data_IF_264210567428
#
_entry.id   IF_264210567428
#
_cell.length_a   1.000
_cell.length_b   1.000
_cell.length_c   1.000
_cell.angle_alpha   90.00
_cell.angle_beta   90.00
_cell.angle_gamma   90.00
#
_symmetry.space_group_name_H-M   'P 1'
#
loop_
_entity.id
_entity.type
_entity.pdbx_description
1 polymer ?
#
# COMPACT_ATOMS: atom_id res chain seq x y z
N UNK A 1 36.73 -4.34 6.07
CA UNK A 1 36.04 -4.42 7.44
C UNK A 1 34.45 -4.13 7.35
N UNK A 2 33.94 -4.54 7.39
CA UNK A 2 32.38 -4.48 7.27
C UNK A 2 31.34 -5.98 7.23
N UNK A 3 32.36 -6.86 6.81
CA UNK A 3 31.42 -7.67 6.10
C UNK A 3 31.29 -9.32 7.01
N UNK A 4 31.97 -9.43 8.28
CA UNK A 4 32.17 -10.00 9.31
C UNK A 4 31.12 -10.37 10.17
N UNK A 5 30.26 -9.17 10.78
CA UNK A 5 29.52 -9.02 11.80
C UNK A 5 28.02 -10.12 11.74
N UNK A 6 27.63 -10.09 10.32
CA UNK A 6 26.10 -11.22 9.65
C UNK A 6 26.33 -12.25 9.52
N UNK A 7 27.53 -12.78 10.05
CA UNK A 7 27.05 -14.50 9.67
C UNK A 7 26.62 -14.97 10.81
N UNK A 8 26.07 -14.56 12.23
CA UNK A 8 25.65 -15.24 13.26
C UNK A 8 24.55 -14.83 13.78
N UNK A 9 23.76 -14.04 12.95
CA UNK A 9 22.21 -14.00 13.57
C UNK A 9 21.49 -14.31 12.56
N UNK A 10 20.78 -15.23 14.17
CA UNK A 10 19.26 -16.10 13.33
C UNK A 10 18.57 -14.96 13.05
N UNK A 11 17.45 -15.79 12.16
CA UNK A 11 15.86 -14.56 11.43
C UNK A 11 15.34 -14.22 12.49
N UNK A 12 15.19 -14.82 14.11
CA UNK A 12 14.65 -14.49 15.10
C UNK A 12 14.97 -13.13 15.64
N UNK A 13 16.35 -13.40 15.77
CA UNK A 13 17.42 -12.21 16.55
C UNK A 13 17.32 -11.11 15.49
N UNK A 14 17.41 -11.33 14.22
CA UNK A 14 17.25 -10.50 12.92
C UNK A 14 15.34 -9.86 13.18
N UNK A 15 14.49 -10.10 13.38
CA UNK A 15 13.43 -9.87 13.51
C UNK A 15 12.95 -8.92 14.74
N UNK A 16 13.94 -9.36 15.70
CA UNK A 16 13.54 -8.51 16.98
C UNK A 16 14.77 -7.10 17.07
N UNK A 17 15.84 -6.76 16.11
CA UNK A 17 16.10 -5.70 16.32
C UNK A 17 15.49 -4.75 15.41
N UNK A 18 14.94 -5.31 14.39
CA UNK A 18 13.99 -4.49 13.28
C UNK A 18 12.54 -4.50 13.56
N UNK A 19 12.84 -3.60 15.07
CA UNK A 19 11.23 -3.47 15.80
C UNK A 19 10.63 -2.87 15.14
N UNK A 20 9.30 -3.27 15.19
CA UNK A 20 7.82 -3.60 14.64
C UNK A 20 7.10 -2.29 13.58
N UNK A 21 7.99 -2.15 12.34
CA UNK A 21 7.80 -1.31 11.41
C UNK A 21 7.77 -2.41 10.23
N UNK A 22 6.87 -3.53 10.59
CA UNK A 22 6.69 -4.48 9.44
C UNK A 22 5.61 -3.90 8.93
N UNK A 23 5.87 -3.46 7.33
CA UNK A 23 4.32 -3.83 6.23
C UNK A 23 3.33 -4.17 6.84
N UNK A 24 2.99 -3.49 7.66
CA UNK A 24 1.18 -3.95 7.44
C UNK A 24 0.76 -4.31 5.87
N UNK A 25 0.73 -5.54 5.41
CA UNK A 25 0.59 -5.65 4.53
C UNK A 25 -0.99 -5.47 4.98
N UNK A 26 -1.77 -4.98 4.44
CA UNK A 26 -3.51 -5.05 4.45
C UNK A 26 -3.92 -5.42 4.63
N UNK A 27 -4.72 -6.75 5.60
CA UNK A 27 -5.31 -7.48 5.36
C UNK A 27 -4.98 -9.29 6.69
N UNK A 28 -4.17 -8.37 7.52
CA UNK A 28 -4.18 -9.79 8.31
C UNK A 28 -2.13 -10.54 8.76
N UNK A 29 -1.88 -11.47 10.10
CA UNK A 29 -1.04 -11.51 9.93
C UNK A 29 -0.04 -12.51 8.51
N UNK A 30 1.05 -12.39 8.35
CA UNK A 30 1.73 -12.70 7.81
C UNK A 30 2.00 -14.61 7.94
N UNK A 31 1.17 -15.24 6.62
CA UNK A 31 1.36 -16.60 7.04
C UNK A 31 2.90 -17.08 6.20
N UNK A 32 3.13 -17.95 7.18
CA UNK A 32 4.51 -18.82 6.41
C UNK A 32 4.20 -19.57 5.28
N UNK A 33 5.24 -19.59 4.08
CA UNK A 33 4.44 -20.09 2.74
C UNK A 33 4.91 -21.92 3.24
N UNK A 34 5.41 -22.60 3.74
CA UNK A 34 5.00 -23.69 4.12
C UNK A 34 3.77 -23.89 4.61
N UNK A 35 2.90 -23.07 5.36
CA UNK A 35 2.19 -23.35 5.77
C UNK A 35 1.05 -23.08 4.90
N UNK A 36 0.65 -21.81 4.35
CA UNK A 36 0.13 -21.94 3.30
C UNK A 36 0.05 -22.85 2.08
N UNK A 37 0.92 -23.30 1.66
CA UNK A 37 0.81 -24.51 0.75
C UNK A 37 0.20 -25.71 1.29
N UNK A 38 0.52 -25.75 2.59
CA UNK A 38 -0.15 -27.19 3.35
C UNK A 38 -1.50 -27.08 3.63
N UNK A 39 -1.61 -25.87 4.27
CA UNK A 39 -3.07 -25.64 4.37
C UNK A 39 -4.38 -25.37 3.13
N UNK A 40 -3.58 -24.48 1.96
CA UNK A 40 -4.45 -24.05 0.86
C UNK A 40 -3.69 -24.14 -0.06
N UNK A 41 -3.31 -25.30 -1.08
CA UNK A 41 -1.86 -25.32 -1.79
C UNK A 41 -2.66 -24.61 -3.12
N UNK A 42 -3.83 -25.05 -3.85
CA UNK A 42 -4.71 -24.68 -4.67
C UNK A 42 -4.88 -22.97 -4.81
N UNK A 43 -5.29 -22.36 -3.74
CA UNK A 43 -5.31 -21.04 -3.46
C UNK A 43 -3.99 -19.99 -3.19
N UNK A 44 -3.28 -20.85 -2.51
CA UNK A 44 -1.69 -20.44 -2.59
C UNK A 44 -1.22 -19.78 -3.86
N UNK A 45 -1.17 -21.45 -4.43
CA UNK A 45 -0.81 -21.05 -6.55
C UNK A 45 -1.38 -20.16 -6.64
N UNK A 46 -2.48 -20.56 -6.84
CA UNK A 46 -3.34 -19.17 -7.71
C UNK A 46 -3.62 -17.66 -7.20
N UNK A 47 -2.59 -17.62 -6.10
CA UNK A 47 -2.42 -16.51 -5.27
C UNK A 47 -1.01 -15.35 -5.66
N UNK A 48 -0.13 -16.69 -6.18
CA UNK A 48 1.06 -16.48 -6.23
C UNK A 48 1.24 -15.87 -7.72
N UNK A 49 0.71 -17.33 -8.17
CA UNK A 49 -0.04 -16.89 -10.03
C UNK A 49 -0.40 -15.67 -10.37
N UNK A 50 -1.41 -15.07 -9.81
CA UNK A 50 -2.37 -13.66 -9.72
C UNK A 50 -0.80 -12.52 -9.68
N UNK A 51 0.29 -12.86 -8.34
CA UNK A 51 0.93 -11.62 -8.10
C UNK A 51 1.78 -11.68 -9.25
N UNK A 52 2.20 -12.44 -10.02
CA UNK A 52 3.20 -12.58 -10.19
C UNK A 52 2.36 -12.38 -11.93
N UNK A 53 1.80 -12.53 -12.10
CA UNK A 53 1.29 -12.04 -13.72
C UNK A 53 0.51 -10.56 -13.64
N UNK A 54 0.49 -9.91 -12.46
CA UNK A 54 0.35 -8.64 -12.23
C UNK A 54 1.64 -7.85 -12.37
N UNK A 55 3.06 -8.72 -11.83
CA UNK A 55 4.42 -8.07 -11.68
C UNK A 55 4.93 -7.90 -13.21
N UNK A 56 4.41 -9.43 -13.97
CA UNK A 56 5.29 -9.90 -15.28
C UNK A 56 4.75 -9.21 -16.62
N UNK A 57 2.72 -8.56 -16.39
CA UNK A 57 2.39 -8.80 -17.53
C UNK A 57 1.64 -7.66 -17.51
N UNK A 58 0.90 -7.28 -16.20
CA UNK A 58 0.02 -6.03 -16.31
C UNK A 58 0.68 -4.89 -15.73
N UNK A 59 2.00 -4.78 -15.30
CA UNK A 59 2.65 -3.79 -15.00
C UNK A 59 3.76 -3.96 -15.67
N UNK A 60 4.50 -4.96 -16.04
CA UNK A 60 6.04 -5.12 -16.81
C UNK A 60 6.72 -4.72 -16.01
N UNK A 61 7.21 -5.05 -14.34
CA UNK A 61 8.01 -4.70 -13.47
C UNK A 61 8.97 -5.50 -13.80
N UNK A 62 8.38 -7.08 -13.74
CA UNK A 62 9.66 -8.08 -13.95
C UNK A 62 9.99 -8.53 -15.24
N UNK A 63 11.09 -8.92 -15.84
CA UNK A 63 11.56 -9.59 -17.12
C UNK A 63 12.17 -10.39 -16.56
N UNK A 64 11.70 -11.77 -16.98
CA UNK A 64 12.37 -13.21 -16.77
C UNK A 64 13.83 -13.10 -17.44
N UNK A 65 14.94 -13.68 -16.76
CA UNK A 65 16.13 -14.07 -17.50
C UNK A 65 16.17 -14.94 -17.10
N UNK A 66 17.02 -16.20 -17.97
CA UNK A 66 17.69 -17.43 -17.78
C UNK A 66 18.76 -17.27 -16.91
N UNK A 67 18.97 -18.34 -16.48
CA UNK A 67 19.86 -18.22 -15.40
C UNK A 67 21.45 -18.21 -15.85
N UNK A 68 21.50 -19.03 -17.18
CA UNK A 68 22.55 -19.05 -17.78
C UNK A 68 23.07 -17.96 -18.52
N UNK A 69 22.18 -17.06 -18.89
CA UNK A 69 23.25 -15.91 -19.36
C UNK A 69 23.18 -14.81 -18.25
N UNK A 70 23.22 -15.04 -16.77
CA UNK A 70 23.81 -14.61 -15.88
C UNK A 70 25.31 -14.63 -15.17
N UNK A 71 25.97 -13.98 -15.13
CA UNK A 71 27.24 -14.23 -14.71
C UNK A 71 26.89 -14.96 -12.73
N UNK A 72 27.79 -15.56 -12.51
CA UNK A 72 28.34 -15.63 -10.96
C UNK A 72 28.20 -14.57 -9.70
N UNK A 73 28.96 -13.41 -10.36
CA UNK A 73 28.94 -11.92 -9.54
C UNK A 73 26.99 -11.31 -9.74
N UNK A 74 26.83 -11.61 -10.87
CA UNK A 74 25.21 -11.18 -11.03
C UNK A 74 24.46 -12.04 -10.26
N UNK A 75 24.32 -13.28 -10.43
CA UNK A 75 23.63 -13.92 -9.13
C UNK A 75 23.55 -13.70 -7.93
N UNK A 76 25.16 -13.90 -7.55
CA UNK A 76 25.54 -12.84 -6.32
C UNK A 76 25.16 -12.24 -5.75
N UNK A 77 24.85 -10.87 -6.57
CA UNK A 77 24.74 -9.55 -6.01
C UNK A 77 22.94 -8.61 -6.91
N UNK A 78 22.14 -9.78 -7.23
CA UNK A 78 20.97 -10.22 -7.45
C UNK A 78 19.97 -9.45 -5.77
N UNK A 79 19.07 -8.95 -6.10
CA UNK A 79 18.21 -8.40 -5.08
C UNK A 79 17.36 -9.74 -4.66
N UNK A 80 17.40 -10.16 -3.14
CA UNK A 80 16.67 -11.00 -2.79
C UNK A 80 15.06 -10.74 -3.09
N UNK A 81 14.13 -11.47 -3.16
CA UNK A 81 12.79 -11.30 -3.06
C UNK A 81 11.86 -12.24 -2.60
N UNK A 82 11.06 -12.21 -1.60
CA UNK A 82 10.43 -13.14 -1.20
C UNK A 82 8.86 -12.95 -1.74
N UNK A 83 8.27 -13.95 -1.40
CA UNK A 83 6.54 -14.49 -1.42
C UNK A 83 6.13 -14.04 -0.39
N UNK A 84 5.52 -12.75 0.33
CA UNK A 84 4.42 -12.72 1.60
C UNK A 84 3.19 -13.44 1.41
N UNK A 85 2.28 -14.50 2.36
CA UNK A 85 1.41 -14.83 1.61
C UNK A 85 0.83 -13.66 3.37
N UNK A 86 -0.72 -14.03 3.23
CA UNK A 86 -1.57 -13.24 3.82
C UNK A 86 -2.94 -13.57 3.47
N UNK A 87 -4.13 -13.49 4.51
CA UNK A 87 -5.79 -14.28 3.81
C UNK A 87 -6.28 -12.47 4.59
N UNK A 88 -6.92 -12.09 3.29
CA UNK A 88 -7.80 -10.86 3.32
C UNK A 88 -8.73 -11.11 4.55
N UNK A 89 -9.30 -10.06 5.17
CA UNK A 89 -10.77 -9.38 5.93
C UNK A 89 -11.87 -10.21 4.93
N UNK A 90 -12.31 -11.62 5.60
CA UNK A 90 -13.69 -11.58 5.16
C UNK A 90 -14.65 -10.34 4.59
N UNK A 91 -15.03 -10.43 4.03
CA UNK A 91 -16.01 -9.03 3.53
C UNK A 91 -17.62 -9.59 4.07
N UNK A 92 -18.52 -8.46 4.09
CA UNK A 92 -19.98 -9.07 4.56
C UNK A 92 -20.39 -9.75 4.02
N UNK A 93 -20.53 -9.69 2.35
CA UNK A 93 -20.96 -10.74 1.25
C UNK A 93 -20.38 -11.80 1.65
N UNK A 94 -19.09 -12.24 1.59
CA UNK A 94 -18.42 -13.27 1.63
C UNK A 94 -18.64 -13.94 2.98
N UNK A 95 -18.87 -13.42 4.18
CA UNK A 95 -19.43 -13.91 5.64
C UNK A 95 -20.96 -14.34 5.06
N UNK A 96 -21.66 -13.66 4.76
CA UNK A 96 -23.37 -13.93 4.48
C UNK A 96 -23.38 -15.15 3.49
N UNK A 97 -22.36 -15.55 3.03
CA UNK A 97 -21.94 -17.02 1.96
C UNK A 97 -21.60 -17.98 3.05
N UNK A 98 -21.36 -17.82 4.06
CA UNK A 98 -20.77 -18.70 5.16
C UNK A 98 -19.32 -18.78 5.40
N UNK A 99 -18.57 -17.69 4.42
CA UNK A 99 -17.24 -17.88 4.67
C UNK A 99 -16.47 -17.41 5.81
N UNK A 100 -15.39 -18.01 6.32
CA UNK A 100 -15.26 -18.16 8.13
C UNK A 100 -13.93 -17.32 7.73
N UNK A 101 -12.95 -17.56 6.16
CA UNK A 101 -11.97 -17.03 6.07
C UNK A 101 -11.80 -16.35 4.43
N UNK A 102 -11.00 -14.98 4.47
CA UNK A 102 -11.05 -14.74 3.67
C UNK A 102 -9.92 -15.04 2.57
N UNK A 103 -10.13 -14.67 1.10
CA UNK A 103 -9.16 -15.17 -0.11
C UNK A 103 -8.04 -14.73 0.46
N UNK A 104 -6.75 -15.81 0.20
CA UNK A 104 -5.52 -15.70 -0.23
C UNK A 104 -5.18 -14.88 -0.84
N UNK A 105 -3.81 -14.02 -0.45
CA UNK A 105 -3.10 -12.97 -1.44
C UNK A 105 -1.55 -13.06 -0.81
N UNK A 106 -1.17 -12.87 -2.06
CA UNK A 106 0.27 -13.08 -2.14
C UNK A 106 0.92 -11.62 -2.54
N UNK A 107 2.05 -11.64 -2.31
CA UNK A 107 3.02 -10.31 -2.25
C UNK A 107 4.82 -10.57 -3.15
N UNK A 108 4.73 -10.18 -3.78
CA UNK A 108 6.30 -9.67 -4.12
C UNK A 108 7.16 -9.25 -3.71
N UNK A 109 7.80 -8.80 -2.18
CA UNK A 109 8.59 -8.44 -1.53
C UNK A 109 9.80 -8.29 -1.64
N UNK A 110 10.52 -7.18 -1.87
CA UNK A 110 12.36 -7.59 -2.13
C UNK A 110 13.22 -7.19 -0.64
N UNK A 111 13.72 -7.79 -0.18
CA UNK A 111 14.36 -7.69 0.55
C UNK A 111 15.16 -6.38 1.07
N UNK A 112 15.06 -5.20 0.33
CA UNK A 112 16.13 -4.11 0.69
C UNK A 112 16.08 -3.62 1.95
N UNK A 113 17.10 -4.12 2.55
CA UNK A 113 16.84 -3.60 3.98
C UNK A 113 17.97 -2.92 4.84
N UNK A 114 17.81 -2.14 5.06
CA UNK A 114 18.80 -0.67 5.68
C UNK A 114 20.12 -1.40 6.20
N UNK A 115 20.26 -2.79 6.85
CA UNK A 115 21.14 -3.42 7.21
C UNK A 115 22.12 -3.82 6.68
N UNK A 116 21.34 -4.49 5.03
CA UNK A 116 22.47 -4.69 3.82
C UNK A 116 22.18 -3.44 3.27
N UNK A 117 21.98 -2.43 3.08
CA UNK A 117 22.21 -1.06 1.89
C UNK A 117 21.49 -0.26 2.86
N UNK A 118 22.42 0.93 3.18
CA UNK A 118 22.20 2.18 3.66
C UNK A 118 21.74 3.09 2.60
N UNK A 119 21.24 3.66 2.49
CA UNK A 119 20.28 4.59 1.66
C UNK A 119 20.62 6.01 2.46
N UNK A 120 20.74 7.21 1.56
CA UNK A 120 20.52 8.72 2.06
C UNK A 120 18.74 9.07 2.44
N UNK A 121 18.51 9.81 3.54
CA UNK A 121 17.22 9.90 3.95
C UNK A 121 16.48 10.33 3.16
N UNK A 122 17.00 11.19 2.45
CA UNK A 122 16.51 11.74 1.19
C UNK A 122 15.78 11.21 -0.35
N UNK A 123 16.41 9.88 -0.37
CA UNK A 123 15.92 8.98 -1.56
C UNK A 123 14.91 7.72 -0.50
N UNK A 124 14.77 7.49 0.77
CA UNK A 124 13.98 6.79 1.41
C UNK A 124 13.00 6.92 2.07
N UNK A 125 13.06 8.56 2.49
CA UNK A 125 11.44 9.10 3.65
C UNK A 125 10.67 9.63 2.66
N UNK A 126 9.66 8.71 2.28
CA UNK A 126 7.82 9.00 2.33
C UNK A 126 7.07 10.05 3.20
N UNK A 127 7.27 11.13 3.39
CA UNK A 127 6.55 12.09 4.16
C UNK A 127 4.82 11.00 3.64
N UNK A 128 3.75 10.74 4.93
CA UNK A 128 2.58 10.87 5.00
C UNK A 128 2.36 11.78 6.01
N UNK A 129 0.87 12.01 6.12
CA UNK A 129 -0.22 13.00 6.55
C UNK A 129 -0.11 12.92 7.83
N UNK A 130 0.11 13.50 8.95
CA UNK A 130 0.04 13.40 10.48
C UNK A 130 -1.34 12.78 11.00
N UNK A 131 -1.99 12.18 11.71
CA UNK A 131 -3.61 11.74 12.06
C UNK A 131 -4.06 13.44 12.05
N UNK A 132 -3.31 14.44 12.26
CA UNK A 132 -3.92 15.36 13.07
C UNK A 132 -4.73 16.54 11.76
N UNK A 133 -3.88 16.25 10.41
CA UNK A 133 -3.89 16.97 9.55
C UNK A 133 -5.31 15.87 9.06
N UNK A 134 -5.63 15.35 8.55
CA UNK A 134 -7.16 14.56 7.81
C UNK A 134 -8.22 15.08 8.86
N UNK A 135 -8.46 14.55 10.22
CA UNK A 135 -8.91 14.93 11.13
C UNK A 135 -9.59 15.84 11.57
N UNK A 136 -8.51 17.13 11.13
CA UNK A 136 -8.88 18.29 10.79
C UNK A 136 -9.49 19.09 9.97
N UNK A 137 -9.52 18.21 8.86
CA UNK A 137 -10.40 17.99 7.10
C UNK A 137 -11.61 17.42 8.24
N UNK A 138 -11.51 16.88 8.32
CA UNK A 138 -12.86 16.17 8.73
C UNK A 138 -13.94 17.07 9.95
N UNK A 139 -12.81 17.54 10.79
CA UNK A 139 -13.57 18.72 11.62
C UNK A 139 -13.59 19.80 10.89
N UNK A 140 -13.54 20.12 9.51
CA UNK A 140 -14.31 21.40 8.94
C UNK A 140 -15.69 21.11 8.21
N UNK A 141 -15.59 19.69 7.92
CA UNK A 141 -16.79 19.66 7.36
C UNK A 141 -18.17 20.27 7.66
N UNK A 142 -18.80 20.90 6.65
CA UNK A 142 -20.36 21.31 6.81
C UNK A 142 -20.98 20.43 5.81
N UNK A 143 -22.03 19.79 6.17
CA UNK A 143 -23.29 18.72 6.14
C UNK A 143 -24.20 19.48 4.44
N UNK A 144 -23.96 19.61 3.74
CA UNK A 144 -24.74 20.44 2.42
C UNK A 144 -23.96 21.37 1.96
N UNK A 145 -23.07 21.13 2.27
CA UNK A 145 -21.78 22.28 1.61
C UNK A 145 -20.68 21.71 1.53
N UNK A 146 -19.94 20.62 1.91
CA UNK A 146 -19.09 19.66 1.74
C UNK A 146 -18.97 18.20 1.50
N UNK A 147 -18.46 17.44 0.31
CA UNK A 147 -18.81 15.95 -0.11
C UNK A 147 -17.34 15.29 0.21
N UNK A 148 -16.95 14.15 0.52
CA UNK A 148 -15.98 13.61 1.20
C UNK A 148 -16.12 12.35 0.83
N UNK A 149 -15.12 11.91 0.07
CA UNK A 149 -14.62 10.41 -0.53
C UNK A 149 -13.43 10.05 -0.50
N UNK A 150 -13.22 8.92 -0.94
CA UNK A 150 -12.24 8.28 -0.88
C UNK A 150 -11.89 7.27 -2.02
N UNK A 151 -11.00 6.58 -2.51
CA UNK A 151 -10.87 5.54 -3.51
C UNK A 151 -9.38 4.72 -3.00
N UNK A 152 -8.45 3.96 -3.40
CA UNK A 152 -7.36 3.78 -3.35
C UNK A 152 -6.63 3.29 -4.66
N UNK A 153 -5.51 3.33 -4.88
CA UNK A 153 -4.51 3.40 -5.67
C UNK A 153 -4.23 1.74 -5.97
N UNK A 154 -4.73 0.97 -6.88
CA UNK A 154 -4.50 -0.32 -7.23
C UNK A 154 -3.01 -0.38 -7.58
N UNK A 155 -2.57 -0.90 -6.03
CA UNK A 155 -0.54 -1.46 -6.58
C UNK A 155 0.02 -0.41 -6.68
N UNK A 156 0.00 1.07 -5.76
CA UNK A 156 0.26 2.20 -5.88
C UNK A 156 1.82 2.21 -6.32
N UNK A 157 2.77 1.26 -5.99
CA UNK A 157 4.26 1.58 -6.10
C UNK A 157 4.51 0.91 -7.40
N UNK A 158 3.76 -0.25 -7.70
CA UNK A 158 3.89 -0.54 -9.30
C UNK A 158 3.25 0.15 -10.39
N UNK A 159 2.71 1.18 -10.07
CA UNK A 159 2.33 2.12 -11.20
C UNK A 159 2.99 3.51 -11.18
N UNK A 160 4.66 3.29 -10.39
CA UNK A 160 5.52 4.87 -10.24
C UNK A 160 5.86 4.28 -11.76
N UNK A 161 6.10 5.62 -12.50
CA UNK A 161 6.86 4.97 -14.20
C UNK A 161 8.30 4.24 -14.07
N UNK A 162 8.59 3.49 -14.76
CA UNK A 162 10.11 2.89 -15.11
C UNK A 162 11.31 4.58 -15.35
N UNK A 163 11.92 4.14 -14.63
CA UNK A 163 13.02 5.05 -14.77
C UNK A 163 14.58 4.64 -14.98
N UNK A 164 14.03 3.57 -15.91
CA UNK A 164 15.28 3.28 -17.07
C UNK A 164 16.47 2.40 -15.81
N UNK A 165 16.52 2.55 -14.47
CA UNK A 165 16.95 1.95 -13.68
C UNK A 165 17.14 0.33 -13.97
N UNK A 166 17.53 -0.53 -14.42
CA UNK A 166 17.24 -2.34 -13.91
C UNK A 166 17.96 -2.62 -12.43
N UNK A 167 17.19 -3.58 -12.49
CA UNK A 167 17.98 -3.99 -10.78
C UNK A 167 17.65 -5.88 -11.03
N UNK A 168 18.87 -5.89 -10.89
CA UNK A 168 18.70 -7.57 -11.16
C UNK A 168 17.78 -8.40 -9.71
N UNK A 169 16.46 -8.96 -9.65
CA UNK A 169 16.32 -9.42 -8.34
C UNK A 169 16.08 -11.11 -8.73
N UNK A 170 16.15 -11.73 -7.59
CA UNK A 170 16.27 -13.05 -7.23
C UNK A 170 14.91 -13.88 -6.51
N UNK A 171 13.94 -14.75 -7.16
CA UNK A 171 13.23 -15.07 -5.55
C UNK A 171 13.12 -17.29 -5.94
N UNK A 172 12.92 -17.74 -4.79
CA UNK A 172 13.09 -18.57 -4.78
C UNK A 172 11.32 -18.87 -5.16
N UNK A 173 11.65 -20.02 -6.06
CA UNK A 173 10.30 -20.62 -6.63
C UNK A 173 9.90 -21.43 -5.47
N UNK A 174 8.59 -21.81 -4.58
CA UNK A 174 8.49 -22.54 -3.63
C UNK A 174 7.58 -23.81 -4.17
N UNK A 175 7.70 -24.12 -5.26
CA UNK A 175 7.14 -25.29 -5.60
C UNK A 175 8.15 -25.80 -6.09
N UNK A 176 9.27 -25.43 -6.84
CA UNK A 176 10.51 -25.95 -7.66
C UNK A 176 11.80 -26.20 -6.81
N UNK A 177 12.06 -25.12 -5.40
CA UNK A 177 13.02 -24.95 -4.89
C UNK A 177 14.12 -24.23 -5.88
N UNK A 178 14.06 -23.77 -7.10
CA UNK A 178 14.93 -23.09 -7.79
C UNK A 178 15.11 -21.94 -7.85
N UNK A 179 15.64 -20.73 -7.78
CA UNK A 179 15.78 -19.45 -8.14
C UNK A 179 15.64 -19.44 -9.57
N UNK A 180 14.60 -18.22 -9.54
CA UNK A 180 14.01 -17.51 -10.46
C UNK A 180 14.75 -16.41 -10.58
N UNK A 181 15.18 -15.53 -11.88
CA UNK A 181 15.76 -14.08 -11.79
C UNK A 181 14.98 -13.21 -12.74
N UNK A 182 15.26 -12.20 -12.52
CA UNK A 182 14.48 -11.09 -13.26
C UNK A 182 14.92 -9.69 -13.57
N UNK A 183 14.85 -9.03 -14.13
CA UNK A 183 14.94 -7.63 -14.47
C UNK A 183 13.84 -6.83 -13.96
N UNK A 184 14.35 -6.18 -12.83
CA UNK A 184 13.11 -5.03 -12.08
C UNK A 184 13.06 -4.03 -12.79
N UNK A 185 12.51 -3.69 -13.19
CA UNK A 185 12.49 -2.21 -14.34
C UNK A 185 11.74 -0.90 -13.48
N UNK A 186 11.60 -0.89 -12.37
CA UNK A 186 10.93 0.23 -11.62
C UNK A 186 10.66 -0.33 -9.81
N UNK A 187 10.24 0.77 -9.51
CA UNK A 187 9.56 0.28 -7.73
C UNK A 187 8.60 -1.12 -7.69
N UNK A 188 9.39 -1.80 -6.76
CA UNK A 188 8.64 -2.67 -6.23
C UNK A 188 8.60 -2.95 -4.37
N UNK A 189 7.41 -3.64 -4.17
CA UNK A 189 7.29 -3.80 -2.67
C UNK A 189 8.57 -4.21 -1.80
N UNK A 190 8.92 -3.22 -0.99
CA UNK A 190 9.39 -3.81 0.28
C UNK A 190 11.46 -3.43 -0.49
N UNK A 191 11.13 -2.08 -1.27
CA UNK A 191 12.31 -1.28 -1.78
C UNK A 191 12.33 -0.10 -0.54
N UNK A 192 13.52 0.34 -0.52
CA UNK A 192 13.60 0.97 0.54
C UNK A 192 13.19 2.57 -0.22
N UNK A 193 13.62 3.01 -1.58
CA UNK A 193 12.89 3.90 -1.79
C UNK A 193 11.19 3.85 -2.55
N UNK A 194 10.80 2.71 -2.37
CA UNK A 194 9.53 2.55 -2.72
C UNK A 194 8.35 3.73 -2.33
N UNK A 195 8.34 3.86 -1.11
CA UNK A 195 7.68 4.83 -0.58
C UNK A 195 7.97 6.85 -1.01
N UNK A 196 9.52 7.02 -0.91
CA UNK A 196 9.88 8.35 -1.58
C UNK A 196 9.24 8.51 -3.01
N UNK A 197 9.79 7.75 -3.66
CA UNK A 197 9.21 7.63 -5.50
C UNK A 197 7.93 7.53 -5.42
N UNK A 198 6.93 6.75 -4.68
CA UNK A 198 5.25 7.12 -4.82
C UNK A 198 5.31 8.40 -4.66
N UNK A 199 5.72 8.70 -3.97
CA UNK A 199 4.91 10.15 -2.97
C UNK A 199 5.22 10.81 -3.85
N UNK A 200 6.84 11.13 -4.49
CA UNK A 200 7.53 12.04 -5.44
C UNK A 200 6.15 11.93 -7.25
N UNK A 201 6.31 11.19 -7.21
CA UNK A 201 5.28 10.69 -8.51
C UNK A 201 3.75 10.97 -8.23
N UNK A 202 3.04 10.58 -7.43
CA UNK A 202 1.68 11.59 -7.20
C UNK A 202 1.78 13.16 -6.87
N UNK A 203 2.66 13.14 -6.05
CA UNK A 203 3.36 14.95 -6.03
C UNK A 203 3.49 16.03 -7.07
N UNK A 204 3.94 15.40 -8.05
CA UNK A 204 4.18 16.27 -9.62
C UNK A 204 3.22 15.52 -10.09
N UNK A 205 2.47 14.38 -9.96
CA UNK A 205 1.22 14.62 -10.93
C UNK A 205 0.37 15.48 -10.47
N UNK A 206 0.17 15.89 -9.15
CA UNK A 206 -1.01 17.04 -8.29
C UNK A 206 -0.54 18.17 -8.69
N UNK A 207 0.75 18.26 -8.64
CA UNK A 207 1.30 19.74 -9.01
C UNK A 207 1.36 20.71 -9.84
N UNK A 208 2.31 19.61 -10.64
CA UNK A 208 3.01 20.26 -11.59
C UNK A 208 1.51 20.94 -13.02
N UNK A 209 1.96 22.17 -12.76
CA UNK A 209 1.24 23.11 -13.40
C UNK A 209 1.64 23.26 -15.31
N UNK A 210 2.80 22.85 -15.49
CA UNK A 210 3.86 22.91 -16.91
C UNK A 210 3.03 21.59 -17.69
N UNK A 211 2.57 20.45 -17.47
CA UNK A 211 1.77 19.45 -18.11
C UNK A 211 0.38 19.83 -18.58
N UNK A 212 -0.51 20.16 -19.96
CA UNK A 212 -0.93 20.62 -20.01
C UNK A 212 -2.59 19.52 -19.06
N UNK A 213 -2.13 18.55 -18.68
CA UNK A 213 -3.17 17.75 -17.81
C UNK A 213 -2.60 17.41 -16.30
N UNK A 214 -1.81 18.73 -16.19
CA UNK A 214 -1.15 18.90 -14.64
C UNK A 214 -2.70 19.26 -13.80
N UNK A 215 -3.03 18.84 -12.48
CA UNK A 215 -4.03 19.17 -11.69
C UNK A 215 -3.72 20.63 -10.76
N UNK A 216 -2.97 20.98 -11.13
CA UNK A 216 -2.72 22.39 -10.66
C UNK A 216 -3.13 22.81 -8.30
N UNK A 217 -2.93 21.66 -7.83
CA UNK A 217 -2.57 21.67 -6.68
C UNK A 217 -1.26 22.25 -6.25
N UNK A 218 -1.49 22.41 -4.72
CA UNK A 218 -0.38 23.05 -3.86
C UNK A 218 0.09 21.73 -2.84
N UNK A 219 0.58 21.37 -2.43
CA UNK A 219 1.18 20.39 -1.04
C UNK A 219 1.25 22.00 0.04
N UNK A 220 0.36 21.42 1.12
CA UNK A 220 0.57 22.29 2.12
C UNK A 220 2.25 22.26 2.62
N UNK A 221 2.30 23.66 3.03
CA UNK A 221 3.88 23.75 3.58
C UNK A 221 3.83 22.90 5.72
N UNK A 222 4.44 22.50 5.82
CA UNK A 222 4.64 21.65 6.85
C UNK A 222 3.84 20.63 7.04
N UNK A 223 2.60 20.36 6.13
CA UNK A 223 2.03 19.11 5.98
C UNK A 223 2.59 18.66 5.17
N UNK A 224 3.03 17.36 4.74
CA UNK A 224 2.95 16.29 4.45
C UNK A 224 2.36 15.36 3.44
N UNK A 225 2.07 15.41 2.07
CA UNK A 225 1.10 14.60 1.18
C UNK A 225 -0.39 15.06 1.58
N UNK A 226 -0.40 16.47 1.86
CA UNK A 226 -1.96 17.02 2.02
C UNK A 226 -1.87 18.06 0.95
N UNK A 227 -2.67 18.40 -0.17
CA UNK A 227 -2.94 19.22 -1.11
C UNK A 227 -4.07 19.89 -0.96
N UNK A 228 -3.43 21.17 -1.63
CA UNK A 228 -5.06 21.77 -1.82
C UNK A 228 -5.31 22.57 -3.33
N UNK A 229 -6.60 22.76 -3.90
CA UNK A 229 -6.86 23.03 -5.38
C UNK A 229 -7.86 24.14 -5.16
N UNK A 230 -6.80 25.78 -5.07
CA UNK A 230 -6.79 26.72 -4.71
C UNK A 230 -8.26 27.30 -5.74
N UNK A 231 -8.60 27.06 -7.01
CA UNK A 231 -9.73 27.49 -7.68
C UNK A 231 -10.95 26.70 -7.32
N UNK A 232 -10.77 25.38 -7.70
CA UNK A 232 -11.67 23.98 -6.84
C UNK A 232 -11.98 24.15 -5.54
N UNK A 233 -11.30 24.58 -4.95
CA UNK A 233 -11.47 24.61 -3.05
C UNK A 233 -11.42 23.05 -2.91
N UNK A 234 -10.19 21.86 -3.63
CA UNK A 234 -10.26 20.89 -3.37
C UNK A 234 -9.61 20.40 -2.16
N UNK A 235 -9.52 19.86 -1.47
CA UNK A 235 -8.43 19.08 0.02
C UNK A 235 -8.27 17.77 -0.26
N UNK A 236 -7.16 17.36 -0.50
CA UNK A 236 -6.69 15.53 -0.79
C UNK A 236 -5.72 15.53 0.33
N UNK A 237 -6.28 14.49 1.11
CA UNK A 237 -4.89 14.06 1.98
C UNK A 237 -4.42 12.27 1.47
N UNK A 238 -2.87 12.29 1.21
CA UNK A 238 -3.06 10.67 0.74
C UNK A 238 -2.03 10.23 2.05
N UNK A 239 -2.55 8.72 2.22
CA UNK A 239 -1.94 8.02 2.60
C UNK A 239 -1.06 6.75 2.09
N UNK A 240 0.15 6.84 1.81
CA UNK A 240 0.58 5.96 0.73
C UNK A 240 -0.67 5.67 -0.93
N UNK A 241 -1.72 4.81 -0.41
CA UNK A 241 -2.74 4.27 -1.52
C UNK A 241 -3.78 4.94 -1.08
N UNK A 242 -4.06 5.37 -0.30
CA UNK A 242 -5.65 5.71 0.32
C UNK A 242 -5.45 7.47 0.50
N UNK A 243 -6.33 8.29 -0.71
CA UNK A 243 -6.50 9.42 -0.54
C UNK A 243 -7.72 9.22 -0.45
N UNK A 244 -7.80 10.65 0.82
CA UNK A 244 -9.24 11.15 1.07
C UNK A 244 -9.07 12.41 0.84
N UNK A 245 -10.44 12.95 0.09
CA UNK A 245 -11.16 14.11 -0.60
C UNK A 245 -12.10 14.67 0.21
N UNK A 246 -11.73 15.77 0.07
CA UNK A 246 -12.94 16.78 0.50
C UNK A 246 -13.59 17.90 -0.63
N UNK A 247 -14.30 18.13 -1.55
CA UNK A 247 -14.76 18.84 -2.14
C UNK A 247 -15.88 19.91 -1.89
N UNK A 248 -16.31 21.07 -2.16
CA UNK A 248 -17.37 21.92 -2.22
C UNK A 248 -18.37 21.70 -3.08
N UNK A 249 -18.56 20.69 -4.27
CA UNK A 249 -19.39 20.62 -5.27
C UNK A 249 -19.18 19.01 -5.12
N UNK A 250 -19.77 18.60 -6.19
CA UNK A 250 -20.06 16.81 -6.35
C UNK A 250 -19.55 16.78 -7.68
N UNK A 251 -19.45 17.85 -8.94
CA UNK A 251 -18.50 18.62 -10.11
C UNK A 251 -17.25 18.22 -9.84
N UNK A 252 -16.60 18.99 -8.79
CA UNK A 252 -15.46 19.12 -8.67
C UNK A 252 -14.71 17.80 -7.47
N UNK A 253 -15.46 16.95 -7.23
CA UNK A 253 -14.98 15.00 -6.18
C UNK A 253 -14.97 14.38 -7.67
N UNK A 254 -16.30 14.44 -8.53
CA UNK A 254 -16.15 13.90 -10.19
C UNK A 254 -14.97 14.06 -10.69
N UNK A 255 -14.48 15.65 -11.25
CA UNK A 255 -14.03 15.88 -11.52
C UNK A 255 -12.37 15.08 -11.22
N UNK A 256 -12.19 15.50 -9.71
CA UNK A 256 -11.02 14.89 -9.24
C UNK A 256 -11.01 13.44 -9.15
N UNK A 257 -12.30 12.71 -9.47
CA UNK A 257 -11.76 11.23 -9.45
C UNK A 257 -11.47 10.75 -11.25
N UNK A 258 -12.15 11.42 -12.02
CA UNK A 258 -12.15 11.25 -12.90
C UNK A 258 -10.76 11.71 -13.52
N UNK A 259 -10.02 12.51 -13.19
CA UNK A 259 -8.62 12.99 -13.39
C UNK A 259 -7.76 12.41 -12.83
N UNK A 260 -7.81 11.61 -11.70
CA UNK A 260 -6.81 11.03 -10.98
C UNK A 260 -6.87 9.98 -11.73
N UNK A 261 -8.20 9.12 -12.16
CA UNK A 261 -7.65 7.60 -13.08
C UNK A 261 -7.53 7.64 -14.59
N UNK A 262 -6.72 8.72 -15.09
CA UNK A 262 -6.16 9.38 -16.10
C UNK A 262 -4.81 8.58 -15.97
N UNK A 263 -4.65 8.72 -14.93
CA UNK A 263 -2.63 8.47 -14.37
C UNK A 263 -2.81 7.65 -13.53
N UNK A 264 -3.77 7.10 -13.03
CA UNK A 264 -3.66 6.04 -12.19
C UNK A 264 -4.94 4.78 -11.76
N UNK A 265 -4.20 3.42 -11.96
CA UNK A 265 -5.57 2.63 -11.95
C UNK A 265 -5.77 2.63 -9.82
N UNK A 266 -7.15 2.85 -9.87
CA UNK A 266 -7.64 3.41 -8.87
C UNK A 266 -9.24 2.26 -8.59
N UNK A 267 -9.32 1.48 -7.31
CA UNK A 267 -10.52 1.29 -6.87
C UNK A 267 -11.47 2.11 -6.73
N UNK A 268 -13.06 1.57 -6.91
CA UNK A 268 -14.00 1.86 -7.04
C UNK A 268 -14.44 3.17 -6.01
N UNK A 269 -14.77 4.44 -6.66
CA UNK A 269 -15.15 5.93 -5.32
C UNK A 269 -16.08 5.41 -4.32
N UNK A 270 -15.25 5.60 -3.20
CA UNK A 270 -16.32 5.58 -2.11
C UNK A 270 -16.48 6.87 -1.50
N UNK A 271 -18.44 7.20 -1.63
CA UNK A 271 -18.70 8.61 -1.59
C UNK A 271 -19.24 8.24 -0.25
N UNK A 272 -19.29 9.06 0.53
CA UNK A 272 -19.65 9.47 2.18
C UNK A 272 -21.22 9.99 2.12
N UNK A 273 -21.85 8.50 2.85
CA UNK A 273 -23.21 9.34 3.02
C UNK A 273 -24.27 8.52 3.72
N UNK A 274 -25.00 9.13 4.70
CA UNK A 274 -26.19 8.59 5.06
C UNK A 274 -25.81 7.46 5.20
N UNK A 275 -25.82 6.21 5.71
CA UNK A 275 -25.48 4.27 5.25
C UNK A 275 -24.43 3.82 4.68
N UNK A 276 -23.83 5.26 4.29
CA UNK A 276 -22.74 4.53 3.64
C UNK A 276 -20.83 5.27 4.09
N UNK A 277 -20.73 4.53 4.78
CA UNK A 277 -19.24 5.21 5.52
C UNK A 277 -18.33 4.87 5.16
N UNK A 278 -17.05 5.43 5.20
CA UNK A 278 -15.76 5.51 4.96
C UNK A 278 -14.76 5.35 5.73
N UNK A 279 -14.72 4.07 5.60
CA UNK A 279 -13.03 3.91 6.33
C UNK A 279 -11.70 4.44 5.98
N UNK A 280 -11.30 5.05 6.52
CA UNK A 280 -9.76 5.81 6.05
C UNK A 280 -8.67 5.50 7.54
N UNK A 281 -7.84 4.94 7.21
CA UNK A 281 -6.92 4.49 7.97
C UNK A 281 -6.98 3.84 9.19
N UNK A 282 -7.94 2.97 9.11
CA UNK A 282 -8.90 2.35 10.08
C UNK A 282 -9.44 3.39 10.97
N UNK A 283 -9.88 4.29 10.92
CA UNK A 283 -10.96 5.17 11.64
C UNK A 283 -12.04 5.02 10.57
N UNK A 284 -13.37 4.86 10.97
CA UNK A 284 -14.48 4.71 10.46
C UNK A 284 -15.26 6.13 10.66
N UNK A 285 -15.67 6.39 9.27
CA UNK A 285 -15.91 7.96 9.24
C UNK A 285 -17.64 7.62 8.50
N UNK A 286 -18.57 8.29 10.05
CA UNK A 286 -19.66 8.08 9.33
C UNK A 286 -20.72 9.28 9.41
N UNK A 287 -21.62 9.22 8.36
CA UNK A 287 -22.33 10.36 8.47
C UNK A 287 -24.13 10.31 9.16
N UNK A 288 -24.36 11.10 9.97
CA UNK A 288 -25.63 10.84 10.52
C UNK A 288 -27.05 11.22 9.44
N UNK A 289 -27.99 11.16 10.13
CA UNK A 289 -29.18 11.90 9.36
C UNK A 289 -29.22 12.93 9.89
N UNK A 290 -28.93 13.87 10.70
CA UNK A 290 -28.91 15.40 11.36
C UNK A 290 -27.79 16.38 10.86
N UNK A 291 -26.57 15.30 10.00
CA UNK A 291 -26.00 15.75 9.30
C UNK A 291 -24.51 15.92 9.45
N UNK A 292 -24.15 15.24 11.04
CA UNK A 292 -23.36 15.23 12.02
C UNK A 292 -22.33 14.44 11.66
N UNK A 293 -21.10 14.77 11.75
CA UNK A 293 -20.42 13.20 11.61
C UNK A 293 -19.43 12.40 12.86
N UNK A 294 -19.27 11.18 12.68
CA UNK A 294 -18.59 10.47 13.76
C UNK A 294 -17.45 10.24 13.48
N UNK A 295 -16.36 10.17 14.09
CA UNK A 295 -14.68 9.20 13.89
C UNK A 295 -14.90 8.28 14.79
N UNK A 296 -14.79 6.83 14.45
CA UNK A 296 -14.20 5.99 15.55
C UNK A 296 -13.60 4.69 15.17
N UNK A 297 -13.02 3.88 16.12
CA UNK A 297 -12.38 3.04 15.51
C UNK A 297 -12.76 1.56 16.38
N UNK A 298 -14.28 1.77 16.48
CA UNK A 298 -14.96 0.72 17.45
C UNK A 298 -14.92 -0.75 16.63
N UNK A 299 -15.23 -0.98 15.77
CA UNK A 299 -14.72 -2.29 15.03
C UNK A 299 -13.61 -2.82 15.18
N UNK A 300 -12.54 -1.81 15.23
CA UNK A 300 -11.04 -2.21 15.16
C UNK A 300 -11.14 -2.91 16.91
N UNK A 301 -11.27 -1.85 17.79
CA UNK A 301 -11.26 -2.34 18.99
C UNK A 301 -11.54 -3.63 19.10
N UNK A 302 -13.44 -3.97 19.00
CA UNK A 302 -14.15 -5.39 19.19
C UNK A 302 -12.86 -6.06 18.58
N UNK A 303 -12.39 -6.16 17.52
CA UNK A 303 -12.00 -6.81 16.76
C UNK A 303 -10.50 -7.31 18.08
N UNK A 304 -9.65 -6.15 18.33
CA UNK A 304 -8.58 -6.78 18.92
C UNK A 304 -8.86 -7.15 20.13
N UNK A 305 -9.79 -6.68 20.74
CA UNK A 305 -10.25 -7.26 22.29
C UNK A 305 -10.59 -8.88 21.80
N UNK A 306 -11.36 -9.31 20.74
CA UNK A 306 -11.20 -10.76 20.48
C UNK A 306 -10.43 -11.30 20.40
N UNK A 307 -9.45 -10.84 19.44
CA UNK A 307 -8.18 -11.33 19.29
C UNK A 307 -7.57 -11.57 20.39
N UNK A 308 -7.26 -11.17 21.33
CA UNK A 308 -6.78 -11.46 22.62
C UNK A 308 -7.53 -11.90 23.89
N UNK A 309 -8.87 -12.15 23.48
CA UNK A 309 -9.84 -13.03 24.41
C UNK A 309 -10.29 -12.30 26.07
N UNK A 310 -9.91 -10.83 25.29
CA UNK A 310 -10.78 -9.59 26.02
C UNK A 310 -12.10 -8.98 26.42
N UNK A 311 -12.65 -9.60 25.63
CA UNK A 311 -13.95 -9.59 25.08
C UNK A 311 -14.47 -9.23 26.51
N UNK A 312 -14.22 -9.50 27.64
CA UNK A 312 -14.99 -9.38 28.73
C UNK A 312 -14.15 -8.56 29.86
N UNK A 313 -13.15 -7.95 29.80
CA UNK A 313 -12.31 -6.67 30.35
C UNK A 313 -13.49 -5.91 30.48
N UNK A 314 -13.77 -5.45 31.98
CA UNK A 314 -13.74 -4.25 32.27
C UNK A 314 -12.88 -3.49 32.27
N UNK A 315 -13.54 -2.30 31.61
CA UNK A 315 -12.69 -0.90 31.07
C UNK A 315 -11.91 -0.42 32.64
#
# INVERSE_FOLDING_TARGET
PGQELIQGLTYDEVKNHLGSGMLEISGGAEIPMHQALHESPEETKAAIDKEMHAMEVKRERLIPVDEDKLTNQQKNSALECRMAMSRKRVTPEQSQKGATVGDMKARLVAKDLKALRKLPEEETYAGVPGQEAWRLMMASYEHGKHYVSSTDFDTAYLQVPKNGKLILVKRLCPLTGKWLYYWCTGVMYGMQTGGCEWKTNVSDTLTDKTKDNGFGFKELKNVSSVYYHPERKIIVSIHVDDPLVMTCSKEDEDWFHSKIREHYDCKETKRLAVGSPIDYLSVRIQLHPDGSLTLDNKEKIEQFLKDHGMESCNP
#
